data_IF_399012527420
#
_entry.id   IF_399012527420
#
_cell.length_a   1.000
_cell.length_b   1.000
_cell.length_c   1.000
_cell.angle_alpha   90.00
_cell.angle_beta   90.00
_cell.angle_gamma   90.00
#
_symmetry.space_group_name_H-M   'P 1'
#
loop_
_entity.id
_entity.type
_entity.pdbx_description
1 polymer ?
#
# COMPACT_ATOMS: atom_id res chain seq x y z
N UNK A 1 20.98 2.58 13.67
CA UNK A 1 20.05 3.45 14.48
C UNK A 1 18.45 3.46 14.44
N UNK A 2 18.04 3.15 14.88
CA UNK A 2 16.53 3.04 14.35
C UNK A 2 15.85 4.31 14.84
N UNK A 3 14.70 4.75 14.00
CA UNK A 3 13.76 5.69 14.10
C UNK A 3 12.26 5.51 14.37
N UNK A 4 11.80 6.10 15.32
CA UNK A 4 10.17 6.25 15.31
C UNK A 4 9.71 6.66 14.14
N UNK A 5 8.81 6.10 12.95
CA UNK A 5 7.79 6.01 12.15
C UNK A 5 6.56 5.49 11.90
N UNK A 6 5.73 6.06 11.49
CA UNK A 6 4.29 5.76 11.09
C UNK A 6 4.44 5.07 9.93
N UNK A 7 3.89 3.40 9.52
CA UNK A 7 3.31 3.01 8.69
C UNK A 7 1.65 2.95 8.26
N UNK A 8 1.46 3.02 7.11
CA UNK A 8 0.04 2.52 6.41
C UNK A 8 -0.16 1.06 5.65
N UNK A 9 -0.82 0.17 5.18
CA UNK A 9 -0.89 -0.55 4.56
C UNK A 9 -1.91 -0.41 3.60
N UNK A 10 -1.42 -0.20 2.14
CA UNK A 10 -2.72 -0.44 1.47
C UNK A 10 -3.00 -1.38 0.54
N UNK A 11 -4.30 -1.99 0.33
CA UNK A 11 -4.30 -3.03 -0.79
C UNK A 11 -5.01 -2.31 -2.05
N UNK A 12 -4.20 -2.59 -3.13
CA UNK A 12 -4.96 -2.09 -4.47
C UNK A 12 -5.08 -3.31 -5.08
N UNK A 13 -6.51 -3.26 -5.98
CA UNK A 13 -6.74 -4.39 -6.80
C UNK A 13 -7.19 -3.97 -7.77
N UNK A 14 -7.21 -4.93 -9.09
CA UNK A 14 -7.51 -4.16 -10.39
C UNK A 14 -8.44 -5.48 -10.96
N UNK A 15 -8.75 -5.42 -12.50
CA UNK A 15 -9.57 -6.69 -12.88
C UNK A 15 -8.00 -7.51 -13.24
N UNK A 16 -7.22 -7.29 -13.63
CA UNK A 16 -5.85 -8.64 -13.29
C UNK A 16 -4.55 -7.75 -12.71
N UNK A 17 -3.57 -9.44 -12.32
CA UNK A 17 -2.74 -9.34 -11.41
C UNK A 17 -1.69 -7.39 -11.79
N UNK A 18 -1.51 -7.87 -13.37
CA UNK A 18 -0.78 -6.89 -13.99
C UNK A 18 -0.99 -5.49 -13.82
N UNK A 19 -2.62 -5.12 -13.97
CA UNK A 19 -2.98 -3.91 -13.48
C UNK A 19 -3.11 -3.62 -12.38
N UNK A 20 -3.03 -3.91 -11.21
CA UNK A 20 -2.68 -3.83 -9.40
C UNK A 20 -1.25 -3.45 -9.54
N UNK A 21 -0.37 -4.79 -9.62
CA UNK A 21 1.22 -3.97 -10.30
C UNK A 21 1.66 -2.89 -10.42
N UNK A 22 1.29 -2.18 -11.46
CA UNK A 22 1.29 -1.02 -12.46
C UNK A 22 0.94 0.10 -11.55
N UNK A 23 -0.08 -0.20 -11.02
CA UNK A 23 -0.79 0.85 -10.04
C UNK A 23 0.41 0.81 -8.90
N UNK A 24 0.49 -0.02 -8.22
CA UNK A 24 1.20 -0.57 -6.94
C UNK A 24 2.94 0.28 -7.11
N UNK A 25 3.46 -0.47 -8.50
CA UNK A 25 4.84 0.20 -9.27
C UNK A 25 4.75 1.78 -9.22
N UNK A 26 3.77 2.39 -9.67
CA UNK A 26 3.83 3.98 -9.70
C UNK A 26 3.61 4.36 -8.40
N UNK A 27 2.63 3.79 -7.50
CA UNK A 27 2.54 4.63 -6.06
C UNK A 27 3.59 4.74 -5.20
N UNK A 28 5.14 3.25 -5.57
CA UNK A 28 5.90 3.31 -5.10
C UNK A 28 7.26 3.89 -5.57
N UNK A 29 6.94 4.15 -6.44
CA UNK A 29 7.91 5.12 -7.54
C UNK A 29 8.02 6.73 -6.68
N UNK A 30 9.58 6.89 -6.64
CA UNK A 30 10.23 8.00 -5.73
C UNK A 30 10.08 8.31 -4.38
N UNK A 31 9.96 6.91 -3.87
CA UNK A 31 10.10 6.98 -2.45
C UNK A 31 11.33 6.07 -1.49
N UNK A 32 12.11 6.46 -1.87
CA UNK A 32 12.98 5.85 -1.07
C UNK A 32 13.71 6.33 0.44
N UNK A 33 13.65 7.32 0.47
CA UNK A 33 13.75 7.87 1.89
C UNK A 33 12.50 9.11 2.19
N UNK A 34 12.52 8.82 3.50
CA UNK A 34 11.61 9.72 4.19
C UNK A 34 12.54 11.24 4.27
N UNK A 35 13.15 11.57 3.85
CA UNK A 35 13.95 12.93 4.19
C UNK A 35 13.48 13.71 2.91
N UNK A 36 14.26 12.76 1.87
CA UNK A 36 14.15 13.35 0.33
C UNK A 36 12.49 13.10 -0.64
N UNK A 37 12.66 11.88 -0.48
CA UNK A 37 11.01 11.60 -0.97
C UNK A 37 9.88 11.64 0.33
N UNK A 38 10.49 12.10 1.28
CA UNK A 38 8.90 12.51 2.38
C UNK A 38 8.42 11.55 2.52
N UNK A 39 8.30 10.01 2.20
CA UNK A 39 7.79 8.78 2.27
C UNK A 39 8.68 7.60 1.80
N UNK A 40 9.04 6.54 2.33
CA UNK A 40 9.41 5.39 1.89
C UNK A 40 7.90 4.45 1.70
N UNK A 41 8.00 4.25 0.29
CA UNK A 41 7.22 2.99 0.27
C UNK A 41 7.63 1.46 -0.59
N UNK A 42 7.09 0.52 -0.33
CA UNK A 42 7.41 -0.65 -1.00
C UNK A 42 5.83 -1.50 -1.18
N UNK A 43 6.74 -2.63 -1.96
CA UNK A 43 5.25 -3.37 -2.22
C UNK A 43 5.80 -4.61 -1.57
N UNK A 44 4.82 -5.08 -0.76
CA UNK A 44 4.91 -6.30 -0.01
C UNK A 44 4.49 -7.42 -0.63
N UNK A 45 3.51 -7.56 -0.85
CA UNK A 45 3.06 -8.96 -1.28
C UNK A 45 2.05 -8.46 -2.62
N UNK A 46 2.14 -9.41 -3.59
CA UNK A 46 0.85 -9.84 -4.43
C UNK A 46 -0.36 -10.73 -3.76
N UNK A 47 -1.53 -10.48 -4.17
CA UNK A 47 -2.40 -10.91 -3.05
C UNK A 47 -3.94 -11.80 -4.16
N UNK A 48 -4.21 -13.01 -3.94
CA UNK A 48 -4.82 -13.65 -4.61
C UNK A 48 -6.46 -12.94 -4.61
N UNK A 49 -7.72 -13.30 -5.21
CA UNK A 49 -9.00 -12.60 -5.08
C UNK A 49 -9.18 -12.76 -3.97
N UNK A 50 -9.06 -14.03 -3.43
CA UNK A 50 -10.04 -14.43 -2.25
C UNK A 50 -9.15 -13.87 -0.63
N UNK A 51 -7.93 -12.88 -1.10
CA UNK A 51 -7.33 -12.34 0.21
C UNK A 51 -7.83 -10.27 -0.01
N UNK A 52 -8.79 -10.55 -0.99
CA UNK A 52 -9.12 -9.18 -1.10
C UNK A 52 -10.78 -8.65 -0.54
N UNK A 53 -10.84 -7.04 -0.38
CA UNK A 53 -12.25 -6.60 -0.12
C UNK A 53 -13.16 -7.30 -0.79
N UNK A 54 -12.79 -6.75 -2.39
CA UNK A 54 -13.52 -7.13 -3.73
C UNK A 54 -13.56 -8.57 -4.71
N UNK A 55 -12.40 -8.97 -3.93
CA UNK A 55 -12.73 -10.61 -4.74
C UNK A 55 -12.64 -10.47 -6.02
N UNK A 56 -10.94 -9.44 -6.35
CA UNK A 56 -10.11 -9.54 -7.54
C UNK A 56 -8.83 -9.62 -6.94
N UNK A 57 -7.85 -9.44 -8.06
CA UNK A 57 -6.35 -9.94 -7.74
C UNK A 57 -5.99 -8.38 -7.80
N UNK A 58 -4.77 -8.39 -6.72
CA UNK A 58 -4.60 -7.59 -5.83
C UNK A 58 -3.14 -7.29 -5.01
N UNK A 59 -2.35 -6.09 -5.07
CA UNK A 59 -0.99 -5.61 -4.13
C UNK A 59 -1.43 -5.13 -3.25
N UNK A 60 -0.73 -5.65 -2.14
CA UNK A 60 -0.30 -4.87 -0.91
C UNK A 60 0.93 -3.99 -0.99
N UNK A 61 1.03 -2.99 -0.40
CA UNK A 61 1.88 -1.74 -0.21
C UNK A 61 2.10 -1.35 1.00
N UNK A 62 3.39 -0.80 1.70
CA UNK A 62 3.76 -0.18 2.64
C UNK A 62 3.85 0.69 2.53
N UNK A 63 3.64 2.18 3.47
CA UNK A 63 3.69 3.43 3.42
C UNK A 63 4.80 3.75 4.87
N UNK A 64 6.14 4.67 4.72
CA UNK A 64 6.22 4.74 6.02
C UNK A 64 6.46 6.41 6.23
N UNK A 65 6.46 6.54 6.88
CA UNK A 65 6.97 8.52 7.35
C UNK A 65 6.46 8.85 8.24
N UNK A 66 7.20 10.20 9.04
CA UNK A 66 7.34 10.46 9.91
C UNK A 66 6.21 10.71 10.97
N UNK A 67 4.85 11.35 11.01
CA UNK A 67 3.72 10.99 11.40
C UNK A 67 3.05 10.33 10.51
N UNK A 68 1.39 10.71 10.83
CA UNK A 68 0.54 10.19 10.50
C UNK A 68 -0.13 11.21 9.44
N UNK A 69 -0.40 12.66 9.74
CA UNK A 69 -0.89 13.80 9.36
C UNK A 69 -0.19 13.95 8.12
N UNK A 70 1.55 14.28 7.81
CA UNK A 70 2.36 13.73 6.64
C UNK A 70 2.14 12.39 5.95
N UNK A 71 2.05 10.96 6.45
CA UNK A 71 1.78 10.10 5.80
C UNK A 71 -0.04 9.73 4.90
N UNK A 72 -0.98 10.80 5.84
CA UNK A 72 -1.81 10.67 5.44
C UNK A 72 -1.94 12.11 3.96
N UNK A 73 -1.36 12.85 4.05
CA UNK A 73 -1.36 13.39 2.51
C UNK A 73 -0.34 12.87 1.68
N UNK A 74 0.41 12.02 2.10
CA UNK A 74 1.37 11.34 1.27
C UNK A 74 0.36 10.60 0.19
N UNK A 75 -0.55 9.48 1.22
CA UNK A 75 -1.68 8.87 0.96
C UNK A 75 -2.66 9.37 -0.67
N UNK A 76 -3.19 10.60 0.06
CA UNK A 76 -3.89 11.23 -0.79
C UNK A 76 -3.41 11.06 -1.98
N UNK A 77 -2.26 12.11 -1.82
CA UNK A 77 -0.95 12.17 -3.58
C UNK A 77 -0.83 11.47 -4.32
N UNK A 78 -0.52 10.24 -3.77
CA UNK A 78 0.29 8.88 -3.96
C UNK A 78 -1.04 8.32 -4.85
N UNK A 79 -2.39 7.60 -4.27
CA UNK A 79 -3.41 7.51 -4.61
C UNK A 79 -3.96 7.95 -5.86
N UNK A 80 -4.22 9.76 -5.18
CA UNK A 80 -4.79 10.40 -6.42
C UNK A 80 -4.06 10.11 -7.13
N UNK A 81 -3.01 10.29 -7.44
CA UNK A 81 -2.61 10.35 -8.73
C UNK A 81 -1.98 9.31 -9.65
N UNK A 82 -1.30 8.37 -8.88
CA UNK A 82 -1.16 6.57 -9.30
C UNK A 82 -2.12 5.81 -9.54
N UNK A 83 -2.71 5.55 -7.95
CA UNK A 83 -4.18 4.61 -8.34
C UNK A 83 -5.03 4.92 -8.81
N UNK A 84 -5.91 5.93 -8.46
CA UNK A 84 -7.20 7.00 -9.21
C UNK A 84 -7.10 7.11 -10.33
N UNK A 85 -5.58 7.12 -11.09
CA UNK A 85 -5.63 7.76 -12.51
C UNK A 85 -5.21 6.11 -13.41
N UNK A 86 -4.86 4.82 -12.60
CA UNK A 86 -4.57 3.78 -13.61
C UNK A 86 -5.84 2.93 -13.49
N UNK A 87 -5.87 2.27 -14.36
CA UNK A 87 -7.14 1.57 -15.00
C UNK A 87 -7.76 0.01 -14.17
N UNK A 88 -8.97 0.26 -13.94
CA UNK A 88 -9.67 -0.95 -13.33
C UNK A 88 -8.97 -0.64 -11.81
N UNK A 89 -9.12 0.35 -11.23
CA UNK A 89 -8.25 -0.20 -9.47
C UNK A 89 -9.32 0.15 -8.53
N UNK A 90 -9.24 -0.23 -7.77
CA UNK A 90 -9.78 -0.28 -6.43
C UNK A 90 -8.67 0.00 -5.68
N UNK A 91 -9.01 0.93 -4.17
CA UNK A 91 -8.20 1.07 -3.15
C UNK A 91 -8.39 1.02 -1.71
N UNK A 92 -7.58 0.04 -0.61
CA UNK A 92 -8.55 -0.30 0.70
C UNK A 92 -7.48 -0.18 1.28
N UNK A 93 -8.36 -0.21 2.58
CA UNK A 93 -7.13 -0.14 3.92
C UNK A 93 -6.76 -1.72 4.08
N UNK A 94 -5.22 -1.83 4.23
CA UNK A 94 -4.55 -3.03 4.65
C UNK A 94 -4.86 -3.24 6.44
N UNK A 95 -4.98 -2.18 7.21
CA UNK A 95 -4.84 -2.23 8.68
C UNK A 95 -6.30 -1.43 9.36
N UNK A 96 -7.18 -2.78 9.12
CA UNK A 96 -8.46 -2.29 9.70
C UNK A 96 -8.31 -2.07 10.83
N UNK A 97 -7.63 -3.05 11.94
CA UNK A 97 -7.98 -2.87 13.29
C UNK A 97 -6.66 -1.82 14.00
N UNK A 98 -6.24 -0.87 12.97
CA UNK A 98 -5.55 0.31 13.50
C UNK A 98 -6.29 1.27 14.05
N UNK A 99 -5.93 1.57 15.18
CA UNK A 99 -6.91 2.89 16.00
C UNK A 99 -6.80 3.88 15.58
N UNK A 100 -5.19 4.52 14.90
CA UNK A 100 -5.23 6.06 14.13
C UNK A 100 -5.01 5.52 12.92
N UNK A 101 -6.26 6.56 12.14
CA UNK A 101 -6.78 6.80 10.93
C UNK A 101 -6.62 7.98 10.36
N UNK A 102 -6.37 8.05 9.17
CA UNK A 102 -6.20 9.02 8.21
C UNK A 102 -7.18 8.82 7.20
N UNK A 103 -8.08 9.94 7.02
CA UNK A 103 -8.76 10.42 5.87
C UNK A 103 -8.12 10.09 4.25
N UNK A 104 -8.53 9.75 3.71
CA UNK A 104 -8.18 9.49 2.30
C UNK A 104 -9.04 9.43 1.29
N UNK A 105 -9.80 8.47 1.46
CA UNK A 105 -10.90 8.57 0.17
C UNK A 105 -11.74 9.90 0.54
N UNK A 106 -11.90 9.51 1.54
CA UNK A 106 -13.05 10.67 2.08
C UNK A 106 -12.04 12.59 1.43
N UNK A 107 -10.97 12.52 0.92
CA UNK A 107 -10.63 13.77 0.31
C UNK A 107 -10.53 13.44 -1.31
N UNK A 108 -10.26 12.42 -1.65
CA UNK A 108 -9.89 12.24 -3.17
C UNK A 108 -11.55 12.18 -3.66
N UNK A 109 -12.72 11.96 -2.67
CA UNK A 109 -14.49 12.06 -3.35
C UNK A 109 -14.60 13.42 -3.75
N UNK A 110 -13.64 14.48 -3.73
CA UNK A 110 -13.60 15.87 -4.65
C UNK A 110 -13.67 15.67 -5.91
N UNK A 111 -12.84 14.61 -6.37
CA UNK A 111 -12.25 14.49 -7.58
C UNK A 111 -13.88 14.36 -8.35
N UNK A 112 -14.78 13.82 -8.11
CA UNK A 112 -15.60 13.64 -8.62
C UNK A 112 -16.84 14.47 -8.97
N UNK A 113 -16.58 15.66 -8.65
CA UNK A 113 -17.25 17.22 -8.41
C UNK A 113 -18.76 16.93 -8.32
N UNK A 114 -19.25 16.10 -7.29
CA UNK A 114 -20.39 15.82 -6.69
C UNK A 114 -21.37 14.88 -6.75
N UNK A 115 -20.67 13.67 -8.49
CA UNK A 115 -21.41 13.11 -8.68
C UNK A 115 -20.80 11.29 -7.83
N UNK A 116 -19.82 11.94 -6.70
CA UNK A 116 -19.67 10.40 -6.10
C UNK A 116 -20.27 10.07 -5.55
N UNK A 117 -20.60 9.04 -5.46
CA UNK A 117 -21.67 8.18 -3.95
C UNK A 117 -21.02 7.15 -3.32
N UNK A 118 -21.19 7.29 -1.93
CA UNK A 118 -21.06 6.51 -0.72
C UNK A 118 -21.12 5.11 -0.48
N UNK A 119 -21.07 3.95 -0.38
CA UNK A 119 -21.78 3.00 0.52
C UNK A 119 -21.16 2.91 2.12
N UNK A 120 -22.19 2.44 3.13
CA UNK A 120 -21.46 1.63 4.23
C UNK A 120 -21.60 0.40 4.39
N UNK A 121 -20.42 -0.11 4.22
CA UNK A 121 -20.83 -2.03 4.38
C UNK A 121 -19.36 -2.51 6.12
N UNK A 122 -20.43 -2.93 6.30
CA UNK A 122 -19.01 -3.60 7.74
C UNK A 122 -18.20 -2.95 8.51
N UNK A 123 -18.98 -1.53 8.74
CA UNK A 123 -18.00 -0.73 9.71
C UNK A 123 -17.60 0.23 8.73
N UNK A 124 -17.23 0.18 7.48
CA UNK A 124 -16.26 1.24 6.22
C UNK A 124 -16.87 1.76 5.20
N UNK A 125 -16.87 2.95 5.42
CA UNK A 125 -17.25 3.72 4.30
C UNK A 125 -16.25 3.69 2.88
N UNK A 126 -17.25 3.62 2.10
CA UNK A 126 -16.79 3.40 0.70
C UNK A 126 -17.01 4.58 -0.04
N UNK A 127 -15.98 5.37 -1.07
CA UNK A 127 -16.50 5.87 -2.00
C UNK A 127 -16.48 5.70 -3.78
N UNK A 128 -17.38 5.49 -4.29
CA UNK A 128 -17.22 5.45 -5.70
C UNK A 128 -17.30 6.92 -6.56
N UNK A 129 -15.70 7.01 -6.94
CA UNK A 129 -15.94 8.68 -7.56
C UNK A 129 -15.75 8.08 -9.06
N UNK A 130 -16.73 8.76 -10.19
CA UNK A 130 -16.90 8.66 -11.39
C UNK A 130 -15.71 8.99 -12.23
N UNK A 131 -14.97 8.36 -12.65
CA UNK A 131 -13.33 8.63 -13.72
C UNK A 131 -14.17 8.08 -15.52
N UNK A 132 -13.23 8.44 -16.13
CA UNK A 132 -13.51 8.48 -17.55
C UNK A 132 -13.75 6.71 -17.89
N UNK A 133 -12.88 6.23 -17.11
CA UNK A 133 -13.32 4.68 -17.60
C UNK A 133 -14.63 3.78 -16.74
N UNK A 134 -15.31 4.83 -15.84
CA UNK A 134 -16.03 4.28 -15.03
C UNK A 134 -16.49 4.73 -13.50
N UNK A 135 -15.98 4.14 -12.71
CA UNK A 135 -15.83 4.66 -11.28
C UNK A 135 -14.34 3.78 -10.50
N UNK A 136 -14.01 4.93 -10.03
CA UNK A 136 -13.10 4.62 -9.08
C UNK A 136 -13.39 4.23 -7.80
N UNK A 137 -12.93 3.07 -7.20
CA UNK A 137 -13.55 2.65 -5.35
C UNK A 137 -12.74 2.88 -4.48
N UNK A 138 -12.97 3.49 -3.56
CA UNK A 138 -11.79 3.79 -2.48
C UNK A 138 -12.35 3.58 -1.20
N UNK A 139 -11.54 3.44 0.06
CA UNK A 139 -11.97 3.53 1.48
C UNK A 139 -11.67 4.49 1.29
N UNK A 140 -12.75 5.07 2.73
CA UNK A 140 -12.54 6.55 2.88
C UNK A 140 -11.47 6.78 3.94
N UNK A 141 -11.08 6.08 4.81
CA UNK A 141 -10.10 6.23 5.77
C UNK A 141 -8.97 4.89 5.52
N UNK A 142 -7.53 5.23 6.13
CA UNK A 142 -6.66 4.35 6.39
C UNK A 142 -6.20 4.05 7.42
N UNK A 143 -5.97 2.65 7.81
CA UNK A 143 -5.48 2.03 9.36
C UNK A 143 -3.94 3.04 9.41
N UNK A 144 -3.23 4.18 10.15
CA UNK A 144 -1.76 3.77 10.44
C UNK A 144 -1.37 3.43 11.91
N UNK A 145 0.05 2.67 11.76
CA UNK A 145 0.49 2.64 13.19
C UNK A 145 1.97 2.56 13.50
N UNK A 146 2.42 2.20 14.90
CA UNK A 146 3.74 3.11 15.01
C UNK A 146 4.49 1.60 13.82
N UNK A 147 5.65 1.97 13.84
CA UNK A 147 6.43 1.08 12.53
C UNK A 147 7.92 2.13 13.21
N UNK A 148 8.91 1.09 12.57
CA UNK A 148 10.45 1.33 13.15
C UNK A 148 10.97 1.28 11.63
N UNK A 149 11.69 2.84 11.46
CA UNK A 149 12.51 3.10 10.16
C UNK A 149 14.28 2.58 10.41
N UNK A 150 14.59 2.22 9.73
CA UNK A 150 16.16 2.44 9.35
C UNK A 150 16.36 0.93 10.12
N UNK A 151 15.90 -0.36 9.84
CA UNK A 151 16.39 -1.72 9.65
C UNK A 151 17.41 -1.75 8.70
N UNK A 152 19.22 -0.81 8.90
CA UNK A 152 19.81 -1.64 8.32
C UNK A 152 21.00 -2.28 8.08
N UNK A 153 21.29 -3.56 7.81
CA UNK A 153 22.60 -4.66 7.76
C UNK A 153 23.78 -4.29 6.79
N UNK A 154 24.59 -4.56 6.99
CA UNK A 154 25.42 -4.32 6.33
C UNK A 154 25.92 -5.68 5.14
N UNK A 155 26.12 -5.65 4.16
CA UNK A 155 26.97 -7.00 3.67
C UNK A 155 28.43 -6.58 3.11
N UNK A 156 29.20 -7.34 3.46
CA UNK A 156 30.75 -7.02 2.91
C UNK A 156 30.87 -8.01 2.67
N UNK A 157 31.17 -7.91 0.73
CA UNK A 157 31.63 -9.01 -0.28
C UNK A 157 32.94 -8.84 -0.91
N UNK A 158 33.66 -9.70 -1.42
CA UNK A 158 34.81 -9.59 -2.02
C UNK A 158 34.69 -8.54 -3.25
N UNK A 159 33.86 -8.55 -3.78
CA UNK A 159 33.59 -7.98 -4.70
C UNK A 159 32.66 -7.49 -5.52
N UNK A 160 32.01 -6.31 -6.17
CA UNK A 160 30.76 -5.98 -6.33
C UNK A 160 29.52 -6.62 -7.00
N UNK A 161 29.79 -7.99 -7.29
CA UNK A 161 29.23 -9.14 -8.16
C UNK A 161 28.85 -9.56 -7.20
N UNK A 162 29.39 -10.21 -6.12
CA UNK A 162 29.04 -10.54 -4.86
C UNK A 162 28.32 -9.80 -3.81
N UNK A 163 28.61 -8.55 -3.62
CA UNK A 163 27.26 -7.83 -3.31
C UNK A 163 26.31 -7.40 -3.53
N UNK A 164 26.12 -7.64 -5.08
CA UNK A 164 24.70 -7.54 -5.20
C UNK A 164 24.17 -8.51 -5.14
N UNK A 165 24.54 -9.95 -5.40
CA UNK A 165 24.11 -11.19 -5.51
C UNK A 165 23.51 -10.86 -4.08
N UNK A 166 23.87 -11.45 -3.42
CA UNK A 166 23.52 -11.16 -1.62
C UNK A 166 22.65 -10.19 -1.32
N UNK A 167 22.75 -9.27 -1.70
CA UNK A 167 21.79 -7.95 -1.58
C UNK A 167 20.29 -8.62 -2.21
N UNK A 168 20.53 -8.65 -3.66
CA UNK A 168 19.06 -9.64 -4.42
C UNK A 168 18.85 -11.14 -3.48
N UNK A 169 19.33 -11.47 -3.32
CA UNK A 169 19.34 -13.08 -2.45
C UNK A 169 18.07 -12.16 -1.22
N UNK A 170 19.04 -11.30 -0.46
CA UNK A 170 18.30 -10.94 0.84
C UNK A 170 16.99 -9.90 0.19
N UNK A 171 17.17 -9.12 -0.31
CA UNK A 171 15.94 -9.07 -0.72
C UNK A 171 14.63 -9.91 -1.23
N UNK A 172 15.25 -11.03 -1.74
CA UNK A 172 13.75 -12.01 -2.18
C UNK A 172 13.22 -12.89 -0.89
N UNK A 173 14.27 -12.98 0.36
CA UNK A 173 13.77 -13.74 1.59
C UNK A 173 12.90 -12.54 2.43
N UNK A 174 13.29 -11.41 1.78
CA UNK A 174 12.53 -10.57 2.83
C UNK A 174 11.42 -10.26 1.91
N UNK A 175 11.28 -10.53 0.91
CA UNK A 175 10.11 -10.48 0.01
C UNK A 175 8.96 -11.92 0.87
N UNK A 176 9.79 -13.03 0.34
CA UNK A 176 8.95 -14.18 1.14
C UNK A 176 8.62 -14.41 2.30
N UNK A 177 9.11 -13.42 3.03
CA UNK A 177 9.20 -13.31 4.76
C UNK A 177 8.00 -12.51 5.28
N UNK A 178 7.68 -11.20 4.31
CA UNK A 178 6.24 -10.33 4.68
C UNK A 178 4.93 -11.61 3.81
N UNK A 179 4.93 -12.13 4.73
CA UNK A 179 3.25 -12.66 4.12
C UNK A 179 3.33 -14.20 5.29
N UNK A 180 4.39 -14.90 6.19
CA UNK A 180 4.26 -15.42 7.00
C UNK A 180 3.47 -15.65 8.20
N UNK A 181 2.07 -15.45 7.77
CA UNK A 181 1.20 -15.99 8.64
C UNK A 181 0.59 -17.22 8.41
N UNK A 182 1.06 -17.92 8.91
CA UNK A 182 0.89 -19.54 8.69
C UNK A 182 -0.36 -19.88 9.20
N UNK A 183 -1.50 -19.58 8.62
CA UNK A 183 -2.74 -20.53 9.29
C UNK A 183 -2.32 -22.14 9.10
N UNK A 184 -2.02 -22.75 10.14
CA UNK A 184 -1.85 -24.30 10.44
C UNK A 184 -3.83 -24.54 10.15
N UNK A 185 -3.71 -25.38 9.13
CA UNK A 185 -4.87 -26.10 8.57
C UNK A 185 -5.00 -27.04 9.68
N UNK A 186 -6.10 -26.88 10.77
CA UNK A 186 -6.31 -27.26 11.69
C UNK A 186 -7.05 -28.63 10.82
N UNK A 187 -6.83 -30.03 10.99
CA UNK A 187 -7.56 -31.48 10.83
C UNK A 187 -6.93 -32.74 10.19
N UNK A 188 -6.44 -33.11 11.32
CA UNK A 188 -6.45 -34.43 11.73
C UNK A 188 -6.33 -35.08 12.94
#
# INVERSE_FOLDING_TARGET
EAFDMRAARVVITARSPVWARTAAQSMTGFATSVIGCKVEAGIEAELLPQETPDGRPGVSVLLFGFDAAGLGGRLVDRVGQTVLTCPTTGCFDGLPQAAERVVVGGVLRHFGDRFQSSKFLDGHRYWRIPVMEGEFLVQEAFGVQKAIGGGNFLILAADEDAALAAAESAVDVMRRSAGSSSHSPAGS
#
